data_IF_194687202574
#
_entry.id   IF_194687202574
#
_cell.length_a   1.000
_cell.length_b   1.000
_cell.length_c   1.000
_cell.angle_alpha   90.00
_cell.angle_beta   90.00
_cell.angle_gamma   90.00
#
_symmetry.space_group_name_H-M   'P 1'
#
loop_
_entity.id
_entity.type
_entity.pdbx_description
1 polymer ?
#
# COMPACT_ATOMS: atom_id res chain seq x y z
N UNK A 1 -6.54 -1.82 5.43
CA UNK A 1 -7.55 -2.76 4.58
C UNK A 1 -8.10 -3.77 5.52
N UNK A 2 -8.55 -3.83 6.72
CA UNK A 2 -9.21 -4.57 7.26
C UNK A 2 -10.06 -3.09 8.27
N UNK A 3 -10.05 -1.47 7.56
CA UNK A 3 -11.45 -1.08 8.10
C UNK A 3 -11.96 -0.63 6.27
N UNK A 4 -13.39 -0.88 6.65
CA UNK A 4 -14.46 -0.92 5.88
C UNK A 4 -14.88 -0.01 5.17
N UNK A 5 -14.30 1.45 5.71
CA UNK A 5 -14.05 3.18 4.95
C UNK A 5 -12.66 2.70 3.96
N UNK A 6 -12.00 2.20 4.17
CA UNK A 6 -10.58 2.67 3.27
C UNK A 6 -10.84 2.39 2.08
N UNK A 7 -11.03 2.49 1.20
CA UNK A 7 -10.97 2.31 -0.43
C UNK A 7 -9.91 1.99 -1.15
N UNK A 8 -9.43 0.99 -1.04
CA UNK A 8 -8.15 0.75 -1.43
C UNK A 8 -8.10 1.22 -3.39
N UNK A 9 -9.06 1.70 -3.94
CA UNK A 9 -9.33 1.80 -5.36
C UNK A 9 -9.23 3.16 -5.44
N UNK A 10 -9.62 4.27 -4.36
CA UNK A 10 -9.19 5.18 -3.98
C UNK A 10 -8.08 5.86 -3.90
N UNK A 11 -7.05 4.83 -2.88
CA UNK A 11 -6.02 5.03 -2.54
C UNK A 11 -5.24 4.87 -3.52
N UNK A 12 -4.99 4.20 -4.27
CA UNK A 12 -4.70 3.28 -5.91
C UNK A 12 -4.46 4.82 -6.59
N UNK A 13 -5.44 5.39 -7.06
CA UNK A 13 -5.85 5.89 -7.81
C UNK A 13 -4.95 7.91 -7.57
N UNK A 14 -5.07 7.93 -6.25
CA UNK A 14 -4.52 9.18 -5.44
C UNK A 14 -2.31 9.24 -5.67
N UNK A 15 -2.76 7.75 -5.15
CA UNK A 15 -1.37 7.36 -5.42
C UNK A 15 -0.37 7.16 -7.02
N UNK A 16 -1.39 7.06 -7.90
CA UNK A 16 -0.91 6.92 -9.29
C UNK A 16 -0.44 5.52 -9.56
N UNK A 17 -0.40 4.26 -8.74
CA UNK A 17 0.08 3.41 -8.31
C UNK A 17 -1.31 2.63 -8.40
N UNK A 18 -0.80 0.60 -9.07
CA UNK A 18 -1.87 -0.09 -8.86
C UNK A 18 -1.99 -0.94 -7.15
N UNK A 19 -3.13 -1.34 -7.48
CA UNK A 19 -3.37 -2.72 -6.63
C UNK A 19 -2.17 -3.40 -6.16
N UNK A 20 -1.46 -4.17 -7.46
CA UNK A 20 -0.85 -5.07 -6.78
C UNK A 20 1.02 -4.08 -6.71
N UNK A 21 1.05 -3.39 -6.65
CA UNK A 21 2.10 -2.15 -6.30
C UNK A 21 1.70 -1.84 -4.57
N UNK A 22 0.35 -1.74 -4.40
CA UNK A 22 0.08 -1.40 -3.49
C UNK A 22 0.22 -2.48 -2.05
N UNK A 23 -0.58 -3.83 -2.42
CA UNK A 23 -0.15 -4.84 -1.82
C UNK A 23 1.41 -5.60 -1.53
N UNK A 24 2.32 -5.17 -2.67
CA UNK A 24 3.59 -5.99 -2.44
C UNK A 24 4.06 -4.96 -1.51
N UNK A 25 4.20 -3.33 -1.43
CA UNK A 25 4.99 -2.71 -0.28
C UNK A 25 4.06 -2.47 1.07
N UNK A 26 2.89 -2.41 0.97
CA UNK A 26 1.57 -2.04 2.29
C UNK A 26 1.27 -3.32 3.02
N UNK A 27 1.37 -3.58 4.11
CA UNK A 27 0.35 -4.55 4.67
C UNK A 27 -1.06 -4.06 4.89
N UNK A 28 -2.03 -5.22 5.33
CA UNK A 28 -3.21 -4.86 5.43
C UNK A 28 -3.78 -3.95 6.57
N UNK A 29 -2.81 -3.59 7.23
CA UNK A 29 -2.97 -2.81 8.54
C UNK A 29 -2.35 -1.44 7.99
N UNK A 30 -1.99 -1.25 6.87
CA UNK A 30 -1.07 0.35 6.85
C UNK A 30 0.54 -0.03 6.74
N UNK A 31 0.87 -1.08 7.32
CA UNK A 31 2.16 -1.43 8.12
C UNK A 31 3.15 -1.29 6.69
N UNK A 32 4.38 -1.01 6.17
CA UNK A 32 5.33 -1.22 5.25
C UNK A 32 5.88 -2.85 5.49
N UNK A 33 5.41 -3.50 4.41
CA UNK A 33 6.42 -4.60 4.14
C UNK A 33 7.76 -4.63 3.99
N UNK A 34 8.63 -5.48 4.11
CA UNK A 34 10.48 -5.55 3.67
C UNK A 34 10.20 -5.18 2.30
N UNK A 35 9.57 -5.55 1.32
CA UNK A 35 9.93 -4.52 0.05
C UNK A 35 9.74 -3.39 0.15
N UNK A 36 8.76 -2.98 0.87
CA UNK A 36 8.58 -1.30 0.96
C UNK A 36 9.95 -0.65 1.61
N UNK A 37 10.48 -1.41 3.32
CA UNK A 37 11.56 -0.80 3.33
C UNK A 37 12.86 -1.11 3.11
N UNK A 38 12.99 -1.69 2.29
CA UNK A 38 13.78 -2.12 1.32
C UNK A 38 14.44 -0.64 -0.40
N UNK A 39 13.43 -0.34 -0.62
CA UNK A 39 12.86 0.96 -1.00
C UNK A 39 13.21 1.61 -0.58
N UNK A 40 12.75 1.67 0.79
CA UNK A 40 12.91 3.51 1.76
C UNK A 40 14.59 3.48 2.25
N UNK A 41 15.17 2.82 2.41
CA UNK A 41 16.47 2.68 3.09
C UNK A 41 17.76 3.18 1.92
N UNK A 42 17.46 3.63 0.93
CA UNK A 42 17.82 4.03 0.02
C UNK A 42 18.94 5.15 0.75
#
# INVERSE_FOLDING_TARGET
MGNRDTKVSDLCKELGITRTTLYRYIGPNGDLRENGKQVLKA
#
